data_IF_480713216019
#
_entry.id   IF_480713216019
#
_cell.length_a   1.000
_cell.length_b   1.000
_cell.length_c   1.000
_cell.angle_alpha   90.00
_cell.angle_beta   90.00
_cell.angle_gamma   90.00
#
_symmetry.space_group_name_H-M   'P 1'
#
loop_
_entity.id
_entity.type
_entity.pdbx_description
1 polymer ?
#
# COMPACT_ATOMS: atom_id res chain seq x y z
N UNK A 1 -12.98 16.85 6.27
CA UNK A 1 -11.87 16.56 6.66
C UNK A 1 -11.20 15.49 6.27
N UNK A 2 -9.80 15.39 6.06
CA UNK A 2 -9.28 14.19 5.26
C UNK A 2 -9.16 13.13 6.27
N UNK A 3 -8.99 12.10 6.37
CA UNK A 3 -9.12 11.05 7.06
C UNK A 3 -7.65 11.13 7.62
N UNK A 4 -7.33 10.61 9.06
CA UNK A 4 -6.35 9.93 9.91
C UNK A 4 -6.13 8.51 10.34
N UNK A 5 -4.97 8.09 10.47
CA UNK A 5 -4.69 6.73 10.29
C UNK A 5 -3.39 6.38 11.21
N UNK A 6 -3.42 6.11 12.67
CA UNK A 6 -2.68 5.92 13.27
C UNK A 6 -1.77 4.57 13.33
N UNK A 7 -0.52 4.50 13.35
CA UNK A 7 0.57 3.75 12.77
C UNK A 7 1.20 3.08 13.47
N UNK A 8 1.06 2.12 14.67
CA UNK A 8 0.80 1.99 15.87
C UNK A 8 2.80 1.13 15.79
N UNK A 9 3.27 1.09 16.61
CA UNK A 9 4.74 0.87 17.03
C UNK A 9 4.91 -0.44 17.51
N UNK A 10 6.53 -1.49 17.26
CA UNK A 10 5.93 -2.40 17.34
C UNK A 10 7.09 -2.54 17.67
N UNK A 11 7.99 -3.35 19.37
CA UNK A 11 9.01 -3.80 20.31
C UNK A 11 10.13 -4.74 18.95
N UNK A 12 9.55 -5.07 18.48
CA UNK A 12 10.42 -5.93 17.17
C UNK A 12 9.77 -6.34 15.96
N UNK A 13 10.79 -7.08 14.97
CA UNK A 13 10.52 -7.02 13.59
C UNK A 13 10.31 -8.11 13.52
N UNK A 14 9.67 -8.31 12.07
CA UNK A 14 8.91 -10.23 12.26
C UNK A 14 9.00 -10.27 10.44
N UNK A 15 8.92 -11.48 9.61
CA UNK A 15 8.89 -11.92 8.72
C UNK A 15 7.22 -11.87 8.24
N UNK A 16 6.90 -10.86 7.46
CA UNK A 16 5.65 -10.52 6.68
C UNK A 16 4.50 -11.75 6.55
N UNK A 17 5.79 -13.50 6.19
CA UNK A 17 5.66 -14.77 6.08
C UNK A 17 5.03 -15.24 7.11
N UNK A 18 5.33 -15.11 8.07
CA UNK A 18 5.04 -15.60 9.45
C UNK A 18 3.55 -15.36 9.85
N UNK A 19 2.90 -16.61 9.53
CA UNK A 19 1.71 -17.50 9.79
C UNK A 19 1.51 -17.08 11.27
N UNK A 20 2.13 -17.00 12.22
CA UNK A 20 1.73 -16.58 13.89
C UNK A 20 1.34 -15.21 13.43
N UNK A 21 1.82 -14.15 12.65
CA UNK A 21 1.55 -12.95 13.13
C UNK A 21 0.09 -12.61 13.29
N UNK A 22 -0.68 -12.00 14.04
CA UNK A 22 -2.18 -12.04 14.04
C UNK A 22 -1.91 -10.40 13.76
N UNK A 23 -2.23 -10.22 12.55
CA UNK A 23 -2.49 -8.84 11.55
C UNK A 23 -3.93 -8.35 11.80
N UNK A 24 -4.91 -9.40 12.28
CA UNK A 24 -6.11 -8.72 13.41
C UNK A 24 -6.29 -8.21 13.99
N UNK A 25 -5.26 -7.55 15.22
CA UNK A 25 -5.04 -7.04 16.36
C UNK A 25 -4.65 -5.59 15.57
N UNK A 26 -3.93 -5.65 14.47
CA UNK A 26 -3.99 -4.02 14.12
C UNK A 26 -5.09 -3.12 13.59
N UNK A 27 -5.29 -1.68 13.88
CA UNK A 27 -6.47 -1.37 13.29
C UNK A 27 -6.37 -1.15 11.70
N UNK A 28 -7.64 -1.59 11.21
CA UNK A 28 -7.91 -1.68 9.78
C UNK A 28 -8.00 -0.34 9.81
N UNK A 29 -7.91 0.57 8.44
CA UNK A 29 -8.49 1.59 7.86
C UNK A 29 -9.16 0.49 6.32
N UNK A 30 -10.22 1.44 6.16
CA UNK A 30 -11.16 1.03 5.03
C UNK A 30 -10.88 1.63 3.64
N UNK A 31 -10.90 1.39 2.83
CA UNK A 31 -10.49 1.39 1.20
C UNK A 31 -12.42 1.47 0.73
N UNK A 32 -12.60 2.48 0.48
CA UNK A 32 -14.46 2.80 0.89
C UNK A 32 -14.59 3.69 -0.50
N UNK A 33 -13.91 4.51 -0.81
CA UNK A 33 -14.86 5.59 -1.79
C UNK A 33 -14.00 5.42 -3.42
N UNK A 34 -15.44 4.67 -4.04
CA UNK A 34 -14.99 4.21 -5.38
C UNK A 34 -15.74 5.37 -6.15
N UNK A 35 -14.39 5.80 -7.05
CA UNK A 35 -14.21 6.88 -8.10
C UNK A 35 -14.64 6.57 -9.18
N UNK A 36 -14.82 7.63 -10.26
CA UNK A 36 -14.50 7.86 -11.66
C UNK A 36 -15.70 6.61 -12.69
N UNK A 37 -15.65 5.55 -11.82
CA UNK A 37 -16.34 4.69 -12.73
C UNK A 37 -17.84 4.25 -11.70
N UNK A 38 -19.10 4.15 -12.59
CA UNK A 38 -20.46 3.65 -11.29
C UNK A 38 -20.71 2.20 -12.24
N UNK A 39 -19.89 1.59 -12.22
CA UNK A 39 -20.31 -0.02 -12.91
C UNK A 39 -20.95 -0.98 -11.57
N UNK A 40 -21.14 -0.10 -10.70
CA UNK A 40 -21.98 -0.89 -9.08
C UNK A 40 -20.46 -2.20 -8.41
N UNK A 41 -19.38 -1.95 -8.97
CA UNK A 41 -18.71 -2.69 -8.29
C UNK A 41 -17.20 -2.13 -7.65
N UNK A 42 -17.42 -2.39 -5.89
CA UNK A 42 -16.97 -1.91 -4.82
C UNK A 42 -16.31 -2.78 -3.90
N UNK A 43 -15.47 -3.18 -3.98
CA UNK A 43 -14.68 -4.73 -3.62
C UNK A 43 -14.52 -4.04 -1.80
N UNK A 44 -14.68 -4.85 -1.07
CA UNK A 44 -14.19 -4.31 0.59
C UNK A 44 -12.77 -4.79 0.14
N UNK A 45 -12.13 -3.33 0.86
CA UNK A 45 -10.71 -3.60 0.97
C UNK A 45 -10.15 -3.22 2.59
N UNK A 46 -9.42 -4.39 3.39
CA UNK A 46 -8.69 -3.71 4.31
C UNK A 46 -7.75 -3.17 4.17
N UNK A 47 -6.47 -1.86 4.66
CA UNK A 47 -5.18 -1.90 5.09
C UNK A 47 -4.90 -1.87 6.42
N UNK A 48 -3.61 -2.00 6.66
CA UNK A 48 -3.29 -2.09 7.98
C UNK A 48 -2.00 -1.59 7.67
N UNK A 49 -1.10 -0.90 8.72
CA UNK A 49 0.14 -0.23 8.44
C UNK A 49 0.45 -0.61 10.05
N UNK A 50 2.04 -0.94 10.44
CA UNK A 50 2.33 -0.91 11.80
C UNK A 50 4.21 -0.54 11.48
N UNK A 51 5.01 0.08 12.36
CA UNK A 51 6.44 0.07 12.19
C UNK A 51 7.50 -0.70 13.02
N UNK A 52 7.90 -1.18 12.72
CA UNK A 52 9.49 -0.95 13.99
C UNK A 52 10.10 -0.23 14.23
N UNK A 53 11.67 -0.28 14.79
CA UNK A 53 12.64 0.44 14.10
C UNK A 53 13.04 0.16 12.80
N UNK A 54 13.24 -0.67 12.34
CA UNK A 54 13.81 -1.22 11.25
C UNK A 54 12.87 -0.99 9.97
N UNK A 55 11.89 -1.25 10.09
CA UNK A 55 10.59 -1.48 8.76
C UNK A 55 9.13 -1.02 9.15
N UNK A 56 8.64 -0.11 8.52
CA UNK A 56 7.31 -0.02 7.65
C UNK A 56 6.71 -1.35 7.20
N UNK A 57 5.84 -1.86 7.98
CA UNK A 57 4.83 -3.44 7.77
C UNK A 57 3.50 -2.72 7.49
N UNK A 58 3.32 -3.25 5.94
CA UNK A 58 2.00 -2.99 5.05
C UNK A 58 0.98 -4.22 4.93
N UNK A 59 -0.11 -4.70 5.35
CA UNK A 59 -0.85 -5.41 5.33
C UNK A 59 -2.34 -5.19 4.23
N UNK A 60 -2.76 -5.61 3.15
CA UNK A 60 -3.96 -5.89 2.77
C UNK A 60 -4.49 -6.79 2.69
N UNK A 61 -6.30 -6.90 2.69
CA UNK A 61 -6.73 -7.71 2.44
C UNK A 61 -8.07 -7.64 1.65
N UNK A 62 -8.22 -7.80 0.73
CA UNK A 62 -9.26 -7.66 -0.48
C UNK A 62 -9.99 -8.81 -0.94
N UNK A 63 -11.58 -8.46 -0.54
CA UNK A 63 -12.47 -8.92 -0.66
C UNK A 63 -12.76 -9.16 -2.04
N UNK A 64 -12.32 -9.74 -3.16
CA UNK A 64 -12.40 -9.73 -4.30
C UNK A 64 -12.00 -11.62 -4.69
N UNK A 65 -13.15 -11.83 -5.30
CA UNK A 65 -13.45 -13.18 -5.45
C UNK A 65 -12.92 -13.94 -7.39
N UNK A 66 -13.15 -12.34 -8.16
CA UNK A 66 -12.19 -12.44 -9.14
C UNK A 66 -11.20 -11.68 -9.70
N UNK A 67 -9.97 -12.27 -9.69
CA UNK A 67 -8.74 -11.89 -9.56
C UNK A 67 -8.00 -12.42 -10.95
N UNK A 68 -7.45 -10.75 -11.26
CA UNK A 68 -6.34 -11.06 -13.03
C UNK A 68 -4.90 -10.58 -12.32
N UNK A 69 -4.18 -11.50 -12.25
CA UNK A 69 -2.63 -10.88 -12.39
C UNK A 69 -2.27 -11.83 -13.49
N UNK A 70 -1.26 -10.97 -14.41
CA UNK A 70 -0.60 -11.09 -15.91
C UNK A 70 0.75 -10.34 -15.99
N UNK A 71 1.14 -9.61 -14.53
CA UNK A 71 2.08 -8.96 -14.70
C UNK A 71 2.81 -9.58 -12.99
N UNK A 72 4.18 -10.11 -13.25
CA UNK A 72 4.93 -10.82 -12.73
C UNK A 72 6.36 -10.36 -12.51
N UNK A 73 6.54 -9.42 -13.61
CA UNK A 73 8.04 -9.49 -13.87
C UNK A 73 8.25 -7.57 -12.80
N UNK A 74 9.78 -7.29 -12.60
CA UNK A 74 10.07 -6.38 -12.14
C UNK A 74 9.50 -4.55 -12.86
N UNK A 75 8.99 -4.22 -12.08
CA UNK A 75 8.38 -2.82 -12.39
C UNK A 75 7.43 -2.73 -13.31
N UNK A 76 6.46 -4.24 -13.26
CA UNK A 76 5.73 -4.01 -14.56
C UNK A 76 4.69 -3.36 -14.26
N UNK A 77 3.64 -2.82 -14.99
CA UNK A 77 2.14 -2.31 -14.92
C UNK A 77 1.10 -2.64 -14.14
N UNK A 78 1.51 -3.27 -12.70
CA UNK A 78 0.53 -4.02 -11.89
C UNK A 78 -0.57 -3.41 -12.00
N UNK A 79 -0.59 -1.96 -11.60
CA UNK A 79 -2.18 -1.50 -11.34
C UNK A 79 -2.86 -1.93 -12.33
N UNK A 80 -2.87 -2.76 -13.95
CA UNK A 80 -3.81 -3.36 -14.48
C UNK A 80 -4.26 -4.34 -14.13
N UNK A 81 -3.38 -5.12 -13.23
CA UNK A 81 -3.89 -6.27 -12.63
C UNK A 81 -4.72 -5.99 -10.98
N UNK A 82 -5.39 -7.16 -10.70
CA UNK A 82 -5.80 -6.77 -9.59
C UNK A 82 -5.31 -6.27 -8.53
N UNK A 83 -5.14 -4.95 -7.97
CA UNK A 83 -3.71 -3.93 -7.31
C UNK A 83 -4.25 -3.81 -6.02
N UNK A 84 -3.38 -3.73 -5.08
CA UNK A 84 -3.37 -2.28 -4.03
C UNK A 84 -2.35 -1.46 -3.92
N UNK A 85 -2.46 -0.66 -3.35
CA UNK A 85 -1.15 0.78 -3.23
C UNK A 85 -1.40 1.65 -2.18
N UNK A 86 -0.02 1.73 -1.57
CA UNK A 86 0.49 2.23 -0.40
C UNK A 86 0.91 3.64 -1.23
N UNK A 87 0.60 4.85 -1.06
CA UNK A 87 1.12 6.31 -1.91
C UNK A 87 1.73 6.86 -0.23
N UNK A 88 3.05 7.18 0.00
CA UNK A 88 2.97 7.49 1.18
C UNK A 88 4.43 8.59 1.33
N UNK A 89 4.13 9.40 2.30
CA UNK A 89 5.13 10.94 2.17
C UNK A 89 5.20 11.29 3.52
N UNK A 90 6.41 10.37 4.27
CA UNK A 90 6.50 10.48 5.53
C UNK A 90 6.94 11.74 5.73
N UNK A 91 7.62 13.04 5.24
CA UNK A 91 8.00 14.11 5.52
C UNK A 91 7.73 15.35 4.96
N UNK A 92 6.12 15.57 4.67
CA UNK A 92 5.26 16.37 3.43
C UNK A 92 6.09 18.02 3.29
N UNK A 93 6.67 18.06 4.86
CA UNK A 93 7.29 19.45 5.15
C UNK A 93 8.63 19.71 3.83
N UNK A 94 9.39 18.63 3.71
CA UNK A 94 10.65 18.89 3.06
C UNK A 94 10.46 18.86 1.40
N UNK A 95 8.94 18.87 1.09
CA UNK A 95 8.53 18.81 -0.18
C UNK A 95 9.62 18.36 -1.55
N UNK A 96 9.95 16.68 -1.39
CA UNK A 96 10.50 16.19 -2.10
C UNK A 96 9.56 15.17 -2.48
N UNK A 97 8.80 15.22 -2.48
CA UNK A 97 7.86 13.81 -3.19
C UNK A 97 7.07 12.95 -2.07
N UNK A 98 6.48 12.05 -2.89
CA UNK A 98 6.30 10.80 -2.44
C UNK A 98 6.52 9.08 -2.77
N UNK A 99 6.86 8.30 -2.08
CA UNK A 99 6.63 7.17 -2.77
C UNK A 99 5.25 6.61 -3.21
N UNK A 100 4.93 6.06 -4.18
CA UNK A 100 4.73 5.42 -4.77
C UNK A 100 5.08 3.57 -4.33
N UNK A 101 4.02 2.84 -4.14
CA UNK A 101 3.99 1.34 -3.89
C UNK A 101 3.25 0.74 -4.48
N UNK A 102 2.71 -0.36 -5.38
CA UNK A 102 1.58 -0.94 -6.17
C UNK A 102 2.20 -2.20 -5.93
N UNK A 103 1.64 -2.97 -5.83
CA UNK A 103 1.67 -4.77 -5.41
C UNK A 103 0.07 -5.40 -6.24
N UNK A 104 0.40 -5.60 -7.44
CA UNK A 104 -1.02 -7.08 -7.38
C UNK A 104 -0.79 -8.15 -6.59
N UNK A 105 -1.68 -8.93 -7.00
CA UNK A 105 -2.59 -10.18 -6.02
C UNK A 105 -1.43 -10.80 -5.53
N UNK A 106 -0.65 -10.74 -6.91
CA UNK A 106 0.39 -12.01 -6.70
C UNK A 106 1.56 -11.29 -5.93
N UNK A 107 1.74 -10.47 -5.48
CA UNK A 107 2.96 -9.85 -5.28
C UNK A 107 4.09 -9.18 -6.23
N UNK A 108 3.88 -8.97 -7.24
CA UNK A 108 4.71 -8.04 -8.33
C UNK A 108 4.46 -6.91 -7.71
N UNK A 109 5.53 -6.21 -8.07
CA UNK A 109 5.71 -4.35 -7.23
C UNK A 109 5.83 -3.98 -8.48
N UNK A 110 5.21 -2.63 -8.47
CA UNK A 110 5.40 -1.30 -9.43
C UNK A 110 6.26 -0.28 -7.94
N UNK A 111 7.21 0.15 -8.29
CA UNK A 111 7.59 1.38 -6.92
C UNK A 111 8.30 2.81 -7.94
N UNK A 112 7.85 3.57 -7.04
CA UNK A 112 8.75 4.96 -7.58
C UNK A 112 8.65 5.97 -6.20
N UNK A 113 9.59 7.05 -6.76
CA UNK A 113 9.71 8.51 -6.21
C UNK A 113 9.32 9.65 -6.31
N UNK A 114 8.92 10.29 -6.30
CA UNK A 114 8.78 11.76 -6.94
C UNK A 114 7.47 12.85 -6.34
N UNK A 115 7.78 13.94 -7.27
CA UNK A 115 6.50 15.01 -6.61
C UNK A 115 5.07 14.24 -7.42
N UNK A 116 4.76 13.58 -8.27
CA UNK A 116 3.76 13.20 -9.21
C UNK A 116 3.86 12.18 -10.20
N UNK A 117 2.68 11.85 -11.10
CA UNK A 117 2.99 10.96 -11.91
C UNK A 117 3.96 11.50 -12.84
N UNK A 118 4.21 12.31 -13.61
CA UNK A 118 5.44 12.81 -14.68
C UNK A 118 6.76 13.28 -14.19
N UNK A 119 6.65 13.41 -12.61
CA UNK A 119 7.93 13.80 -12.11
C UNK A 119 8.50 12.90 -10.93
N UNK A 120 8.27 11.40 -11.28
CA UNK A 120 8.86 10.35 -10.72
C UNK A 120 9.74 9.56 -11.36
N UNK A 121 10.56 8.67 -10.91
CA UNK A 121 11.56 7.85 -11.18
C UNK A 121 11.21 6.70 -10.38
N UNK A 122 11.59 5.83 -11.20
CA UNK A 122 11.06 4.33 -10.79
C UNK A 122 12.12 3.64 -9.64
N UNK A 123 11.87 3.06 -8.74
CA UNK A 123 13.14 2.57 -7.58
C UNK A 123 13.91 1.11 -8.59
N UNK A 124 15.24 1.26 -8.15
CA UNK A 124 16.56 0.72 -8.34
C UNK A 124 15.61 -0.57 -7.60
N UNK A 125 16.50 -1.94 -8.21
CA UNK A 125 16.60 -3.22 -7.65
C UNK A 125 16.97 -3.40 -6.37
N UNK A 126 17.97 -2.18 -6.26
CA UNK A 126 18.81 -2.20 -4.62
C UNK A 126 18.13 -1.68 -3.81
N UNK A 127 17.25 -0.38 -4.07
CA UNK A 127 16.02 0.06 -3.25
C UNK A 127 15.11 -0.48 -3.09
N UNK A 128 14.65 -1.86 -3.65
CA UNK A 128 13.82 -2.87 -3.39
C UNK A 128 14.05 -3.90 -2.43
N UNK A 129 15.57 -4.04 -2.73
CA UNK A 129 16.31 -5.25 -1.93
C UNK A 129 16.11 -5.94 -0.82
N UNK A 130 15.57 -4.64 0.04
CA UNK A 130 15.45 -4.94 1.44
C UNK A 130 13.64 -5.14 1.87
N UNK A 131 13.12 -5.24 0.59
CA UNK A 131 11.71 -5.38 0.49
C UNK A 131 11.28 -6.85 0.96
N UNK A 132 10.16 -7.33 1.98
CA UNK A 132 10.05 -8.66 1.71
C UNK A 132 8.65 -8.72 1.99
N UNK A 133 7.67 -8.86 0.44
CA UNK A 133 6.55 -9.02 0.01
C UNK A 133 6.34 -10.79 -0.25
N UNK A 134 4.74 -10.90 0.58
CA UNK A 134 4.26 -12.08 0.55
C UNK A 134 2.75 -11.64 0.53
N UNK A 135 2.16 -12.82 -0.75
CA UNK A 135 0.81 -12.55 -1.47
C UNK A 135 0.28 -14.07 -1.37
N UNK A 136 -0.66 -14.29 -1.41
CA UNK A 136 -2.07 -15.15 -1.21
C UNK A 136 -2.21 -15.95 -2.50
N UNK A 137 -2.54 -15.15 -3.58
CA UNK A 137 -2.12 -15.81 -5.14
C UNK A 137 -0.53 -16.19 -5.21
N UNK A 138 -0.33 -17.65 -5.91
CA UNK A 138 1.07 -17.67 -6.29
C UNK A 138 1.01 -17.53 -7.62
N UNK A 139 0.48 -17.29 -8.76
CA UNK A 139 1.06 -16.26 -9.53
C UNK A 139 -0.02 -15.99 -10.37
N UNK A 140 0.11 -16.05 -12.07
CA UNK A 140 -0.83 -15.92 -12.65
C UNK A 140 -2.27 -16.72 -12.36
N UNK A 141 -2.99 -15.58 -13.01
CA UNK A 141 -4.66 -15.77 -12.59
C UNK A 141 -5.70 -14.82 -13.45
N UNK A 142 -6.97 -15.39 -14.17
CA UNK A 142 -7.63 -14.55 -14.69
C UNK A 142 -9.24 -14.58 -14.60
N UNK A 143 -9.72 -14.71 -13.45
CA UNK A 143 -11.47 -15.63 -13.03
C UNK A 143 -11.29 -15.65 -11.50
N UNK A 144 -11.81 -16.49 -11.52
CA UNK A 144 -11.94 -17.37 -10.23
C UNK A 144 -11.05 -17.82 -9.73
N UNK A 145 -10.59 -17.69 -8.23
CA UNK A 145 -9.84 -18.20 -7.63
C UNK A 145 -9.46 -18.98 -6.23
N UNK A 146 -10.96 -19.29 -6.09
CA UNK A 146 -11.75 -19.99 -4.93
C UNK A 146 -11.91 -20.10 -3.29
N UNK A 147 -11.22 -18.62 -3.30
CA UNK A 147 -11.29 -18.32 -2.00
C UNK A 147 -12.12 -16.70 -2.32
N UNK A 148 -12.96 -16.16 -1.21
CA UNK A 148 -13.52 -14.75 -1.09
C UNK A 148 -12.81 -13.67 -1.19
N UNK A 149 -11.24 -13.45 -0.69
CA UNK A 149 -10.40 -12.65 -0.56
C UNK A 149 -9.10 -12.64 -1.19
N UNK A 150 -7.92 -11.90 -0.99
CA UNK A 150 -6.69 -12.14 -1.48
C UNK A 150 -5.85 -11.19 -0.39
N UNK A 151 -4.75 -11.81 0.17
CA UNK A 151 -3.88 -10.60 0.76
C UNK A 151 -2.62 -10.50 0.16
N UNK A 152 -2.08 -9.28 0.39
CA UNK A 152 -0.67 -8.86 0.24
C UNK A 152 -0.20 -8.01 1.20
N UNK A 153 1.08 -8.88 1.47
CA UNK A 153 1.99 -8.00 3.20
C UNK A 153 3.39 -8.05 2.61
N UNK A 154 3.50 -7.11 3.35
CA UNK A 154 5.05 -6.66 2.87
C UNK A 154 5.44 -5.93 4.13
N UNK A 155 7.22 -5.68 4.03
CA UNK A 155 8.28 -5.17 5.14
C UNK A 155 8.73 -3.73 3.89
N UNK A 156 9.05 -2.59 4.37
CA UNK A 156 9.93 -1.82 3.76
C UNK A 156 11.02 -1.51 4.54
N UNK A 157 12.29 -1.54 4.09
CA UNK A 157 13.09 -0.79 5.14
C UNK A 157 13.11 1.13 5.41
N UNK A 158 13.10 1.06 6.53
CA UNK A 158 13.05 2.53 6.96
C UNK A 158 14.27 3.76 6.30
N UNK A 159 15.51 2.52 5.86
CA UNK A 159 16.76 3.19 5.72
C UNK A 159 16.26 3.57 4.07
N UNK A 160 15.19 3.15 3.24
CA UNK A 160 14.62 3.86 1.86
C UNK A 160 14.30 5.44 2.40
N UNK A 161 13.35 4.98 3.44
CA UNK A 161 12.92 6.53 3.66
C UNK A 161 14.04 7.81 3.87
N UNK A 162 15.08 6.96 4.70
CA UNK A 162 16.23 7.77 5.27
C UNK A 162 17.47 7.86 3.92
N UNK A 163 17.55 7.32 3.06
CA UNK A 163 17.73 7.66 1.64
C UNK A 163 17.70 8.62 1.02
N UNK A 164 16.26 8.42 1.07
CA UNK A 164 15.30 9.79 -0.13
C UNK A 164 15.00 11.22 0.62
N UNK A 165 15.00 10.90 1.81
CA UNK A 165 14.45 12.52 2.84
C UNK A 165 15.72 12.58 3.76
N UNK A 166 16.74 12.16 3.62
CA UNK A 166 17.84 12.36 4.76
C UNK A 166 17.69 12.30 6.47
N UNK A 167 16.63 12.03 6.60
CA UNK A 167 15.49 11.39 7.92
C UNK A 167 15.21 10.25 7.54
N UNK A 168 14.42 9.56 9.18
CA UNK A 168 13.92 8.42 9.45
C UNK A 168 12.84 8.42 9.89
N UNK A 169 11.87 7.89 9.85
CA UNK A 169 10.95 7.63 10.42
C UNK A 169 10.93 6.87 11.74
N UNK A 170 9.93 7.75 12.94
CA UNK A 170 10.19 7.68 14.26
C UNK A 170 9.28 7.80 15.05
N UNK A 171 8.59 7.97 16.55
CA UNK A 171 7.45 7.79 17.38
C UNK A 171 7.47 9.15 17.11
N UNK A 172 6.16 9.06 17.10
CA UNK A 172 5.39 10.88 17.29
C UNK A 172 5.82 11.74 15.51
N UNK A 173 5.97 11.56 14.64
CA UNK A 173 6.24 11.81 13.43
C UNK A 173 5.12 12.05 12.65
N UNK A 174 4.42 12.96 11.93
CA UNK A 174 3.20 13.16 11.08
C UNK A 174 3.47 12.96 9.99
N UNK A 175 2.69 12.37 9.33
CA UNK A 175 2.84 12.27 7.54
C UNK A 175 1.43 12.38 6.94
N UNK A 176 1.73 12.42 5.29
CA UNK A 176 0.80 11.72 4.50
C UNK A 176 0.92 10.81 4.16
N UNK A 177 -0.47 10.15 3.78
CA UNK A 177 -0.64 8.72 2.85
C UNK A 177 -1.90 8.85 2.07
N UNK A 178 -1.92 7.92 1.28
CA UNK A 178 -2.92 7.36 0.60
C UNK A 178 -3.02 5.67 0.35
N UNK A 179 -4.17 5.12 0.62
CA UNK A 179 -4.59 3.59 0.66
C UNK A 179 -5.43 3.58 -0.32
N UNK A 180 -5.04 2.72 -1.56
CA UNK A 180 -5.59 2.89 -2.69
C UNK A 180 -5.79 1.10 -3.51
N UNK A 181 -6.92 0.45 -4.06
CA UNK A 181 -7.19 -0.43 -4.78
C UNK A 181 -7.48 -0.81 -6.04
N UNK A 182 -7.31 -0.91 -7.03
CA UNK A 182 -7.11 -0.57 -8.84
C UNK A 182 -7.17 -1.54 -8.99
N UNK A 183 -7.69 -1.82 -10.15
CA UNK A 183 -7.56 -2.87 -11.57
C UNK A 183 -8.06 -2.65 -13.13
N UNK A 184 -7.11 -1.59 -13.50
CA UNK A 184 -8.17 -1.04 -14.72
C UNK A 184 -7.91 -1.73 -15.83
N UNK A 185 -8.09 -3.17 -15.86
CA UNK A 185 -7.82 -4.26 -16.99
C UNK A 185 -8.55 -5.35 -15.96
N UNK A 186 -9.09 -5.34 -15.08
CA UNK A 186 -9.69 -6.43 -14.51
C UNK A 186 -11.26 -6.83 -15.42
N UNK A 187 -11.95 -7.83 -15.39
CA UNK A 187 -13.41 -7.95 -15.93
C UNK A 187 -14.36 -6.66 -15.46
N UNK A 188 -14.42 -6.21 -14.23
CA UNK A 188 -14.78 -5.25 -13.67
C UNK A 188 -14.25 -3.67 -12.98
N UNK A 189 -13.82 -3.37 -14.01
CA UNK A 189 -12.70 -1.75 -13.96
C UNK A 189 -13.23 -1.70 -12.98
N UNK A 190 -12.25 -0.62 -11.46
CA UNK A 190 -12.42 -0.06 -10.24
C UNK A 190 -11.07 0.66 -9.56
N UNK A 191 -11.48 1.76 -9.47
CA UNK A 191 -10.72 2.74 -8.30
C UNK A 191 -10.89 3.33 -7.32
N UNK A 192 -10.62 2.41 -5.96
CA UNK A 192 -11.21 2.38 -4.70
C UNK A 192 -10.03 3.33 -4.08
N UNK A 193 -10.39 4.50 -2.82
CA UNK A 193 -9.45 5.13 -2.32
C UNK A 193 -9.82 5.35 -0.68
N UNK A 194 -8.73 5.29 0.42
CA UNK A 194 -9.06 5.62 1.66
C UNK A 194 -8.99 6.99 1.85
N UNK A 195 -8.56 8.07 1.27
CA UNK A 195 -8.77 9.13 0.83
C UNK A 195 -9.14 10.30 -0.51
N UNK A 196 -10.34 10.49 -0.98
CA UNK A 196 -10.84 10.47 -2.00
C UNK A 196 -10.12 11.53 -2.86
N UNK A 197 -8.85 11.25 -3.58
CA UNK A 197 -9.22 12.49 -4.52
C UNK A 197 -9.84 12.95 -5.71
N UNK A 198 -9.98 14.69 -5.68
CA UNK A 198 -10.95 14.90 -6.12
C UNK A 198 -10.71 15.37 -7.74
N UNK A 199 -10.73 15.04 -8.86
CA UNK A 199 -10.14 14.81 -10.17
C UNK A 199 -11.17 14.04 -11.19
N UNK A 200 -11.60 14.81 -12.19
CA UNK A 200 -12.72 14.08 -13.42
C UNK A 200 -11.82 13.35 -13.81
N UNK A 201 -10.99 12.81 -13.76
CA UNK A 201 -10.44 11.65 -14.18
C UNK A 201 -9.35 10.83 -13.47
N UNK A 202 -9.22 9.40 -13.61
CA UNK A 202 -8.65 8.31 -12.81
C UNK A 202 -7.19 8.93 -12.48
N UNK A 203 -7.00 9.45 -11.33
CA UNK A 203 -5.55 9.89 -11.10
C UNK A 203 -5.03 10.08 -9.58
N UNK A 204 -4.73 9.07 -9.25
CA UNK A 204 -4.25 8.61 -7.57
C UNK A 204 -3.30 8.97 -7.56
N UNK A 205 -1.96 9.78 -8.46
CA UNK A 205 -1.04 10.85 -8.00
C UNK A 205 -1.14 12.42 -7.06
N UNK A 206 -1.99 12.39 -6.72
CA UNK A 206 -2.60 14.01 -5.87
C UNK A 206 -1.97 13.53 -4.30
N UNK A 207 -1.08 14.17 -4.03
CA UNK A 207 -0.35 14.19 -3.04
C UNK A 207 -1.72 15.31 -1.79
N UNK A 208 -1.78 16.17 -2.51
CA UNK A 208 -2.76 16.97 -2.40
C UNK A 208 -3.79 16.36 -1.05
N UNK A 209 -4.21 15.60 -1.91
CA UNK A 209 -5.89 14.83 -1.22
C UNK A 209 -5.24 13.56 -0.23
N UNK A 210 -3.85 13.26 -0.06
CA UNK A 210 -3.37 12.56 0.94
C UNK A 210 -4.02 12.56 2.12
N UNK A 211 -4.31 11.82 3.11
CA UNK A 211 -4.83 11.82 4.73
C UNK A 211 -3.63 12.17 5.59
N UNK A 212 -3.93 12.06 6.67
CA UNK A 212 -3.13 12.42 7.75
C UNK A 212 -2.66 11.22 8.55
N UNK A 213 -1.64 10.65 8.52
CA UNK A 213 -0.99 9.54 9.08
C UNK A 213 -0.10 9.82 10.03
N UNK A 214 -0.22 9.25 11.46
CA UNK A 214 0.92 9.41 12.57
C UNK A 214 1.48 7.86 13.06
N UNK A 215 2.81 8.38 12.79
CA UNK A 215 3.84 7.35 13.21
C UNK A 215 3.89 7.36 15.20
N UNK A 216 2.61 6.57 15.66
CA UNK A 216 2.50 6.42 16.82
C UNK A 216 3.83 5.97 18.21
N UNK A 217 3.60 6.71 18.89
CA UNK A 217 4.25 6.15 20.32
C UNK A 217 3.89 5.21 20.91
N UNK A 218 2.83 4.22 20.56
CA UNK A 218 1.83 3.78 21.48
C UNK A 218 2.41 2.35 20.70
N UNK A 219 2.73 1.22 21.77
CA UNK A 219 3.42 -0.24 21.03
C UNK A 219 1.97 -1.37 21.16
N UNK A 220 2.37 -1.65 20.22
CA UNK A 220 1.57 -2.73 19.93
C UNK A 220 2.27 -4.30 20.09
N UNK A 221 1.60 -5.08 21.25
CA UNK A 221 2.30 -6.10 20.92
C UNK A 221 1.42 -7.26 20.32
N UNK A 222 2.00 -7.63 19.30
CA UNK A 222 1.83 -9.53 18.21
C UNK A 222 2.49 -10.39 19.01
N UNK A 223 0.99 -11.03 19.20
CA UNK A 223 2.18 -12.21 20.28
C UNK A 223 2.26 -13.29 18.54
N UNK A 224 3.53 -13.59 18.19
CA UNK A 224 4.42 -14.55 17.53
C UNK A 224 4.19 -16.09 17.92
#
# INVERSE_FOLDING_TARGET
MAPEYEILRLNGDFDPGDEGVQWGLIPALIIKDYLWLDNGYKPRVEARAVFSEHYLYVYFKAFEKRVRVRHMGFQDPVYTDSCVELFIDPFPEKGSGYFNIETNAAGAVLAGFGKGRRARKRLSPEDLAGFRIVASIPGPVDGLHGADFWTVRYRIPLMLFKGYYGDTIRPGLEGRANFYKCGDKTELPHYGAWSPPRTEKPDFHRPEFFGRIVFSEKILSLET
#
